data_IF_037050440187
#
_entry.id   IF_037050440187
#
_cell.length_a   1.000
_cell.length_b   1.000
_cell.length_c   1.000
_cell.angle_alpha   90.00
_cell.angle_beta   90.00
_cell.angle_gamma   90.00
#
_symmetry.space_group_name_H-M   'P 1'
#
loop_
_entity.id
_entity.type
_entity.pdbx_description
1 polymer ?
#
# COMPACT_ATOMS: atom_id res chain seq x y z
N UNK A 1 6.82 -6.31 -11.10
CA UNK A 1 6.30 -5.17 -10.16
C UNK A 1 5.60 -5.35 -8.57
N UNK A 2 6.33 -5.23 -7.17
CA UNK A 2 5.40 -5.32 -6.45
C UNK A 2 5.57 -4.21 -5.21
N UNK A 3 4.36 -4.30 -4.55
CA UNK A 3 4.31 -2.91 -3.27
C UNK A 3 3.06 -2.93 -3.31
N UNK A 4 2.52 -2.44 -1.69
CA UNK A 4 1.07 -2.17 -0.95
C UNK A 4 0.01 -1.81 -2.33
N UNK A 5 -1.37 -2.00 -1.81
CA UNK A 5 -2.31 -1.28 -2.69
C UNK A 5 -2.40 0.37 -3.13
N UNK A 6 -3.04 0.76 -3.80
CA UNK A 6 -2.55 2.08 -4.49
C UNK A 6 -1.40 2.58 -4.60
N UNK A 7 -0.48 2.00 -5.30
CA UNK A 7 1.01 2.08 -5.25
C UNK A 7 1.31 2.90 -6.79
N UNK A 8 0.17 3.08 -7.65
CA UNK A 8 0.08 3.01 -8.82
C UNK A 8 0.17 1.57 -9.80
N UNK A 9 1.25 0.55 -8.85
CA UNK A 9 1.46 -0.78 -10.28
C UNK A 9 0.22 -1.28 -11.36
N UNK A 10 -0.90 -0.92 -11.16
CA UNK A 10 -1.93 -0.78 -12.42
C UNK A 10 -1.45 0.33 -13.07
N UNK A 11 -1.54 1.59 -12.65
CA UNK A 11 -0.96 2.74 -13.64
C UNK A 11 0.27 2.30 -14.45
N UNK A 12 1.08 1.96 -14.11
CA UNK A 12 2.63 1.78 -14.51
C UNK A 12 2.59 0.47 -15.50
N UNK A 13 1.77 -0.20 -15.48
CA UNK A 13 1.36 -1.31 -15.96
C UNK A 13 1.21 -0.94 -17.19
N UNK A 14 -0.53 -0.24 -17.10
CA UNK A 14 -1.10 0.40 -18.31
C UNK A 14 -0.15 1.25 -19.21
N UNK A 15 0.85 2.42 -18.33
CA UNK A 15 1.65 2.89 -18.78
C UNK A 15 2.76 1.90 -20.05
N UNK A 16 3.11 1.03 -19.23
CA UNK A 16 3.96 0.23 -20.31
C UNK A 16 3.41 -0.39 -21.29
N UNK A 17 2.56 -1.18 -20.85
CA UNK A 17 1.63 -2.10 -21.72
C UNK A 17 1.13 -1.03 -23.43
N UNK A 18 0.67 0.30 -23.26
CA UNK A 18 0.37 1.35 -23.67
C UNK A 18 1.30 1.74 -25.04
N UNK A 19 2.79 2.42 -24.02
CA UNK A 19 4.09 2.60 -24.57
C UNK A 19 5.02 1.66 -25.48
N UNK A 20 4.43 0.48 -25.40
CA UNK A 20 5.37 -1.01 -25.79
C UNK A 20 4.70 -1.06 -27.16
N UNK A 21 5.46 -0.85 -28.23
CA UNK A 21 5.54 -1.28 -29.94
C UNK A 21 5.22 -2.72 -30.20
N UNK A 22 4.64 -3.57 -29.01
CA UNK A 22 4.93 -5.13 -29.68
C UNK A 22 3.42 -4.88 -29.91
N UNK A 23 3.16 -5.80 -31.05
CA UNK A 23 1.87 -5.98 -31.41
C UNK A 23 0.99 -6.93 -31.06
N UNK A 24 1.45 -8.25 -30.49
CA UNK A 24 1.10 -9.48 -30.08
C UNK A 24 1.18 -9.24 -28.76
N UNK A 25 0.42 -7.97 -27.74
CA UNK A 25 0.85 -8.21 -26.29
C UNK A 25 -0.76 -8.31 -25.55
N UNK A 26 -0.69 -9.03 -24.11
CA UNK A 26 -2.06 -9.18 -24.02
C UNK A 26 -2.11 -8.78 -22.60
N UNK A 27 -2.63 -8.25 -21.84
CA UNK A 27 -2.89 -7.69 -20.59
C UNK A 27 -4.25 -8.31 -19.82
N UNK A 28 -4.34 -9.33 -18.75
CA UNK A 28 -5.54 -9.43 -17.77
C UNK A 28 -5.32 -9.87 -16.62
N UNK A 29 -6.03 -9.13 -15.75
CA UNK A 29 -6.04 -9.78 -14.37
C UNK A 29 -5.60 -11.22 -13.83
N UNK A 30 -5.01 -11.92 -13.59
CA UNK A 30 -4.11 -13.48 -12.97
C UNK A 30 -5.09 -14.24 -12.45
N UNK A 31 -6.04 -13.80 -11.98
CA UNK A 31 -7.09 -14.89 -11.62
C UNK A 31 -8.29 -15.12 -12.82
N UNK A 32 -8.56 -14.18 -13.68
CA UNK A 32 -8.95 -14.63 -15.21
C UNK A 32 -7.95 -15.46 -16.05
N UNK A 33 -6.69 -15.21 -16.29
CA UNK A 33 -6.12 -15.32 -16.68
C UNK A 33 -5.94 -17.63 -16.31
N UNK A 34 -5.96 -17.57 -15.01
CA UNK A 34 -6.04 -19.01 -14.31
C UNK A 34 -7.49 -20.06 -14.66
N UNK A 35 -8.52 -18.96 -14.79
CA UNK A 35 -9.70 -19.64 -15.15
C UNK A 35 -9.95 -19.86 -16.59
N UNK A 36 -9.25 -19.32 -17.38
CA UNK A 36 -8.99 -19.80 -19.08
C UNK A 36 -7.90 -20.95 -19.09
N UNK A 37 -7.10 -20.80 -18.69
CA UNK A 37 -5.92 -21.75 -18.39
C UNK A 37 -6.95 -23.02 -17.58
N UNK A 38 -7.72 -23.28 -16.61
CA UNK A 38 -8.32 -24.31 -16.11
C UNK A 38 -9.16 -25.28 -17.53
N UNK A 39 -10.17 -24.09 -17.80
CA UNK A 39 -10.91 -24.14 -19.23
C UNK A 39 -10.02 -25.17 -19.92
N UNK A 40 -9.25 -24.15 -20.70
CA UNK A 40 -8.55 -24.96 -21.65
C UNK A 40 -7.63 -26.48 -21.51
N UNK A 41 -7.76 -26.34 -20.04
CA UNK A 41 -7.06 -27.97 -19.86
C UNK A 41 -7.96 -28.95 -19.87
N UNK A 42 -8.93 -28.64 -19.21
CA UNK A 42 -10.54 -29.12 -19.33
C UNK A 42 -11.07 -29.60 -20.60
N UNK A 43 -11.06 -28.85 -21.60
CA UNK A 43 -11.20 -29.00 -22.96
C UNK A 43 -10.58 -29.96 -23.36
N UNK A 44 -9.18 -29.42 -23.19
CA UNK A 44 -8.01 -30.36 -23.88
C UNK A 44 -8.06 -32.03 -24.02
N UNK A 45 -8.46 -32.03 -22.68
CA UNK A 45 -8.73 -33.26 -21.61
C UNK A 45 -10.10 -34.44 -22.14
N UNK A 46 -10.63 -33.76 -22.52
CA UNK A 46 -12.26 -33.86 -22.71
C UNK A 46 -12.48 -34.38 -24.20
N UNK A 47 -11.29 -33.57 -25.22
CA UNK A 47 -11.70 -33.23 -26.58
C UNK A 47 -10.14 -34.47 -27.13
N UNK A 48 -9.55 -34.82 -26.58
CA UNK A 48 -8.70 -36.02 -26.59
C UNK A 48 -8.72 -37.31 -26.89
N UNK A 49 -9.84 -37.73 -26.18
CA UNK A 49 -10.28 -38.89 -26.06
C UNK A 49 -9.79 -39.97 -25.08
N UNK A 50 -9.39 -41.23 -25.42
CA UNK A 50 -8.61 -42.24 -24.73
C UNK A 50 -7.17 -42.25 -24.99
N UNK A 51 -6.78 -41.66 -26.28
CA UNK A 51 -5.13 -41.68 -26.45
C UNK A 51 -4.58 -40.36 -25.71
N UNK A 52 -5.41 -39.30 -25.35
CA UNK A 52 -4.50 -38.87 -24.60
C UNK A 52 -4.68 -39.02 -23.08
N UNK A 53 -4.81 -39.82 -22.69
CA UNK A 53 -5.18 -40.13 -20.89
C UNK A 53 -3.89 -40.10 -20.38
N UNK A 54 -3.02 -39.41 -19.48
CA UNK A 54 -1.81 -39.32 -18.98
C UNK A 54 -0.97 -37.98 -19.52
N UNK A 55 -1.56 -37.41 -20.86
CA UNK A 55 -0.82 -36.59 -21.92
C UNK A 55 -0.42 -35.25 -20.69
N UNK A 56 0.69 -35.04 -20.99
CA UNK A 56 0.77 -33.63 -20.35
C UNK A 56 0.22 -32.16 -20.89
N UNK A 57 -0.83 -31.45 -20.59
CA UNK A 57 -1.68 -30.80 -21.41
C UNK A 57 -0.65 -29.05 -21.11
N UNK A 58 -0.05 -28.99 -20.44
CA UNK A 58 0.26 -27.59 -19.91
C UNK A 58 1.37 -27.45 -21.44
N UNK A 59 2.24 -27.86 -21.46
CA UNK A 59 3.08 -27.69 -23.14
C UNK A 59 2.57 -26.88 -24.26
N UNK A 60 1.35 -28.39 -24.85
CA UNK A 60 0.08 -27.89 -25.93
C UNK A 60 -0.56 -26.09 -25.53
N UNK A 61 -0.50 -26.25 -23.87
CA UNK A 61 -1.00 -24.85 -23.79
C UNK A 61 -0.24 -23.48 -24.19
N UNK A 62 1.29 -23.81 -23.00
CA UNK A 62 2.00 -22.97 -23.97
C UNK A 62 2.13 -22.63 -25.12
N UNK A 63 2.51 -24.06 -26.01
CA UNK A 63 2.66 -23.37 -27.23
C UNK A 63 1.58 -22.94 -28.15
N UNK A 64 0.29 -22.63 -27.34
CA UNK A 64 -0.82 -22.32 -27.72
C UNK A 64 -0.81 -20.54 -27.46
N UNK A 65 -0.32 -20.41 -26.32
CA UNK A 65 -0.32 -19.03 -25.86
C UNK A 65 0.68 -18.67 -26.83
N UNK A 66 2.01 -19.09 -26.59
CA UNK A 66 3.01 -18.35 -27.06
C UNK A 66 2.89 -17.59 -28.43
N UNK A 67 1.93 -18.80 -29.60
CA UNK A 67 1.40 -18.45 -30.94
C UNK A 67 0.68 -16.79 -31.10
N UNK A 68 0.24 -16.60 -30.03
CA UNK A 68 -0.42 -15.50 -30.08
C UNK A 68 0.04 -14.34 -29.39
N UNK A 69 0.79 -14.57 -28.36
CA UNK A 69 1.12 -12.96 -27.73
C UNK A 69 2.81 -13.33 -27.66
N UNK A 70 3.44 -12.32 -27.59
CA UNK A 70 4.79 -12.38 -26.92
C UNK A 70 5.50 -11.30 -25.92
N UNK A 71 4.27 -10.65 -25.45
CA UNK A 71 4.19 -10.02 -23.86
C UNK A 71 3.13 -10.38 -23.54
N UNK A 72 3.38 -10.76 -21.89
CA UNK A 72 1.98 -10.85 -21.33
C UNK A 72 1.77 -9.96 -20.14
N UNK A 73 0.80 -9.64 -20.03
CA UNK A 73 1.42 -8.58 -18.45
C UNK A 73 -0.06 -9.07 -17.90
N UNK A 74 0.42 -9.41 -16.52
CA UNK A 74 -0.92 -10.02 -15.27
C UNK A 74 -0.92 -9.17 -14.07
N UNK A 75 -1.81 -8.50 -14.24
CA UNK A 75 -2.40 -7.48 -13.01
C UNK A 75 -2.52 -8.09 -11.70
N UNK A 76 -2.53 -7.40 -10.86
CA UNK A 76 -2.69 -8.09 -9.42
C UNK A 76 -2.77 -9.93 -9.54
N UNK A 77 -1.08 -10.13 -9.61
CA UNK A 77 -0.54 -11.50 -9.39
C UNK A 77 -0.68 -11.94 -7.82
N UNK A 78 -1.76 -12.72 -8.19
CA UNK A 78 -1.30 -13.66 -6.68
C UNK A 78 -1.86 -14.73 -6.65
N UNK A 79 -1.82 -15.63 -5.79
CA UNK A 79 -1.81 -17.08 -5.60
C UNK A 79 -2.73 -17.64 -4.55
N UNK A 80 -3.67 -18.55 -4.81
CA UNK A 80 -4.33 -18.58 -3.39
C UNK A 80 -5.27 -20.14 -3.38
N UNK A 81 -4.85 -20.50 -4.73
CA UNK A 81 -5.72 -21.90 -4.57
C UNK A 81 -4.56 -22.95 -5.35
N UNK A 82 -4.48 -24.12 -4.61
CA UNK A 82 -3.73 -24.95 -4.95
C UNK A 82 -3.41 -25.52 -5.97
N UNK A 83 -4.46 -25.78 -6.94
CA UNK A 83 -4.35 -26.20 -7.95
C UNK A 83 -3.64 -25.12 -8.90
N UNK A 84 -3.90 -23.97 -8.66
CA UNK A 84 -2.69 -22.99 -9.40
C UNK A 84 -1.40 -22.88 -9.32
N UNK A 85 -1.16 -23.00 -8.16
CA UNK A 85 0.20 -23.27 -7.86
C UNK A 85 0.87 -24.61 -7.98
N UNK A 86 -0.04 -25.45 -7.90
CA UNK A 86 0.74 -26.79 -8.96
C UNK A 86 1.00 -26.74 -10.32
N UNK A 87 0.01 -25.67 -11.13
CA UNK A 87 0.66 -25.78 -12.93
C UNK A 87 1.40 -24.59 -12.96
N UNK A 88 1.73 -23.50 -11.80
CA UNK A 88 2.60 -22.35 -12.28
C UNK A 88 3.73 -22.25 -12.98
N UNK A 89 4.68 -23.37 -12.11
CA UNK A 89 6.02 -23.92 -12.08
C UNK A 89 6.17 -23.80 -13.66
N UNK A 90 5.24 -24.83 -13.98
CA UNK A 90 5.44 -25.50 -15.45
C UNK A 90 5.10 -24.91 -16.47
N UNK A 91 3.84 -23.97 -16.24
CA UNK A 91 3.30 -23.15 -17.15
C UNK A 91 4.33 -22.07 -18.07
N UNK A 92 4.85 -21.22 -16.75
CA UNK A 92 5.86 -20.54 -17.37
C UNK A 92 6.87 -20.43 -17.14
N UNK A 93 7.54 -21.66 -17.03
CA UNK A 93 8.95 -22.44 -17.71
C UNK A 93 8.59 -22.68 -18.84
N UNK A 94 8.13 -22.99 -19.52
CA UNK A 94 7.24 -23.55 -21.10
C UNK A 94 7.05 -22.60 -21.61
N UNK A 95 6.34 -21.17 -21.05
CA UNK A 95 6.03 -20.03 -22.17
C UNK A 95 7.73 -19.00 -21.96
N UNK A 96 8.62 -19.15 -20.87
CA UNK A 96 10.00 -18.53 -21.06
C UNK A 96 10.62 -19.29 -22.26
N UNK A 97 10.87 -20.56 -21.77
CA UNK A 97 11.25 -21.31 -23.25
C UNK A 97 10.88 -21.00 -24.52
N UNK A 98 9.40 -20.41 -24.56
CA UNK A 98 9.50 -20.35 -26.17
C UNK A 98 9.12 -18.45 -26.15
N UNK A 99 10.30 -17.80 -25.66
CA UNK A 99 10.47 -17.02 -25.34
C UNK A 99 9.53 -15.66 -25.05
N UNK A 100 8.48 -15.77 -24.27
CA UNK A 100 7.24 -15.02 -24.23
C UNK A 100 7.79 -14.28 -22.80
N UNK A 101 7.99 -12.63 -23.02
CA UNK A 101 7.86 -11.54 -22.01
C UNK A 101 6.87 -11.64 -21.20
N UNK A 102 6.83 -11.61 -19.68
CA UNK A 102 6.02 -11.53 -18.65
C UNK A 102 6.28 -10.84 -17.93
N UNK A 103 5.41 -9.83 -18.13
CA UNK A 103 5.49 -8.42 -16.79
C UNK A 103 4.28 -8.81 -15.67
N UNK A 104 4.49 -8.28 -14.68
CA UNK A 104 2.96 -8.75 -13.48
C UNK A 104 3.57 -7.51 -12.23
N UNK A 105 2.35 -7.39 -11.85
CA UNK A 105 2.05 -6.30 -10.49
C UNK A 105 1.55 -7.32 -9.64
N UNK A 106 1.97 -7.48 -8.49
CA UNK A 106 1.93 -8.03 -6.79
C UNK A 106 1.33 -7.23 -5.58
N UNK A 107 1.08 -7.31 -4.67
CA UNK A 107 0.79 -6.48 -3.77
C UNK A 107 2.05 -7.17 -2.56
N UNK A 108 2.03 -8.20 -2.66
CA UNK A 108 3.19 -8.74 -2.24
C UNK A 108 4.78 -9.48 -2.63
N UNK A 109 5.71 -9.19 -1.91
CA UNK A 109 6.88 -9.75 -2.55
C UNK A 109 6.93 -11.15 -3.09
N UNK A 110 7.98 -11.57 -3.80
CA UNK A 110 8.03 -12.86 -4.43
C UNK A 110 8.22 -13.89 -3.08
N UNK A 111 8.59 -13.83 -2.79
CA UNK A 111 8.86 -14.71 -1.20
C UNK A 111 7.44 -14.68 -0.56
N UNK A 112 6.79 -14.03 -0.26
CA UNK A 112 4.90 -14.09 0.39
C UNK A 112 4.28 -14.50 -0.39
N UNK A 113 4.51 -14.93 -1.74
CA UNK A 113 3.41 -15.45 -2.77
C UNK A 113 3.25 -16.77 -2.06
N UNK A 114 2.06 -17.08 -1.91
CA UNK A 114 1.39 -18.07 -1.24
C UNK A 114 1.59 -18.63 -0.24
N UNK A 115 1.96 -17.50 1.01
CA UNK A 115 2.04 -17.76 1.96
C UNK A 115 1.08 -18.52 2.91
N UNK A 116 1.26 -19.32 3.58
CA UNK A 116 0.22 -19.77 4.18
C UNK A 116 -0.15 -20.71 3.72
N UNK A 117 -0.04 -20.51 2.22
CA UNK A 117 -0.78 -21.71 1.11
C UNK A 117 -0.16 -23.26 1.36
N UNK A 118 -1.36 -24.46 1.40
CA UNK A 118 -1.12 -25.35 1.20
C UNK A 118 -0.34 -26.55 0.38
N UNK A 119 0.06 -26.95 1.12
CA UNK A 119 1.71 -27.56 0.14
C UNK A 119 2.54 -26.36 -0.49
N UNK A 120 3.02 -25.38 0.45
CA UNK A 120 3.46 -23.91 0.09
C UNK A 120 5.01 -24.79 -0.43
N UNK A 121 5.89 -26.10 0.09
CA UNK A 121 7.21 -26.24 -0.59
C UNK A 121 7.20 -26.31 -1.38
N UNK A 122 5.85 -27.24 -2.06
CA UNK A 122 5.78 -27.92 -3.63
C UNK A 122 5.77 -26.69 -4.54
N UNK A 123 5.33 -25.15 -4.12
CA UNK A 123 5.37 -23.94 -4.66
C UNK A 123 7.01 -23.12 -4.76
N UNK A 124 7.41 -23.27 -3.64
CA UNK A 124 8.66 -22.64 -3.22
C UNK A 124 9.58 -22.47 -4.90
N UNK A 125 9.58 -23.82 -5.59
CA UNK A 125 10.89 -23.76 -6.66
C UNK A 125 10.15 -22.80 -8.14
N UNK A 126 8.70 -22.68 -7.72
CA UNK A 126 8.21 -21.79 -8.46
C UNK A 126 8.65 -20.43 -8.74
N UNK A 127 8.95 -19.88 -6.73
CA UNK A 127 9.23 -18.57 -6.48
C UNK A 127 11.14 -18.60 -6.87
N UNK A 128 11.77 -19.13 -7.36
CA UNK A 128 12.86 -19.43 -6.58
C UNK A 128 12.96 -19.41 -8.74
N UNK A 129 12.10 -19.81 -9.55
CA UNK A 129 12.16 -19.62 -10.56
C UNK A 129 12.44 -18.35 -11.02
N UNK A 130 10.60 -17.45 -10.23
CA UNK A 130 10.07 -16.25 -11.03
C UNK A 130 12.00 -15.48 -10.45
N UNK A 131 12.22 -15.50 -9.36
CA UNK A 131 13.24 -14.79 -8.80
C UNK A 131 14.59 -14.98 -10.38
N UNK A 132 14.69 -16.24 -10.80
CA UNK A 132 15.86 -16.45 -11.61
C UNK A 132 15.07 -15.39 -12.72
N UNK A 133 14.40 -15.70 -13.58
CA UNK A 133 13.39 -14.97 -14.89
C UNK A 133 13.39 -13.72 -15.07
N UNK A 134 12.77 -13.50 -13.85
CA UNK A 134 12.48 -12.21 -13.62
C UNK A 134 12.95 -10.84 -12.74
N UNK A 135 13.45 -9.67 -13.02
CA UNK A 135 13.73 -8.09 -12.52
C UNK A 135 12.39 -8.35 -11.76
N UNK A 136 12.54 -8.23 -10.16
CA UNK A 136 11.88 -7.76 -9.28
C UNK A 136 12.28 -6.27 -8.92
N UNK A 137 11.47 -5.47 -8.83
CA UNK A 137 11.12 -4.28 -9.00
C UNK A 137 9.79 -3.63 -8.06
N UNK A 138 10.37 -3.59 -6.67
CA UNK A 138 9.75 -2.69 -5.44
C UNK A 138 8.98 -1.45 -5.37
N UNK A 139 7.90 -1.12 -6.17
CA UNK A 139 7.41 -0.15 -6.15
C UNK A 139 7.32 0.28 -4.71
N UNK A 140 8.39 0.65 -3.94
CA UNK A 140 8.43 1.60 -2.74
C UNK A 140 7.42 2.54 -2.82
N UNK A 141 7.18 3.18 -1.26
CA UNK A 141 6.79 4.41 -1.37
C UNK A 141 7.11 5.67 -2.06
N UNK A 142 6.40 6.09 -3.17
CA UNK A 142 6.85 7.50 -3.96
C UNK A 142 7.29 8.34 -2.72
N UNK A 143 6.88 7.97 -1.27
CA UNK A 143 7.19 8.67 -0.30
C UNK A 143 8.31 8.81 0.12
N UNK A 144 9.46 7.94 -0.66
CA UNK A 144 11.02 7.93 0.35
C UNK A 144 11.66 8.89 -0.46
N UNK A 145 11.34 9.66 -1.75
CA UNK A 145 11.78 10.59 -2.63
C UNK A 145 10.94 12.01 -1.73
N UNK A 146 9.86 12.19 -1.68
CA UNK A 146 9.21 13.03 -0.97
C UNK A 146 9.44 13.28 0.78
N UNK A 147 8.95 11.90 1.11
CA UNK A 147 9.52 12.54 2.58
C UNK A 147 11.39 12.55 2.77
N UNK A 148 12.25 12.13 1.63
CA UNK A 148 13.26 12.77 1.60
C UNK A 148 13.36 14.31 1.37
N UNK A 149 12.18 14.84 0.80
CA UNK A 149 12.08 16.20 0.46
C UNK A 149 11.73 16.78 2.01
N UNK A 150 10.87 16.03 2.50
CA UNK A 150 10.63 16.28 4.30
C UNK A 150 11.14 16.15 5.37
N UNK A 151 12.12 15.14 4.89
CA UNK A 151 13.34 15.24 5.70
C UNK A 151 14.38 16.38 6.20
N UNK A 152 14.45 16.88 4.60
CA UNK A 152 14.99 18.07 4.56
C UNK A 152 14.19 19.65 5.52
N UNK A 153 12.73 19.21 5.31
CA UNK A 153 11.33 20.30 5.21
C UNK A 153 10.83 19.58 6.95
N UNK A 154 10.82 20.76 7.70
CA UNK A 154 10.38 19.97 9.26
C UNK A 154 8.70 19.37 9.01
N UNK A 155 8.11 18.34 9.21
CA UNK A 155 7.54 18.04 9.60
C UNK A 155 6.33 18.06 10.65
N UNK A 156 6.60 18.99 11.35
CA UNK A 156 5.86 19.87 12.46
C UNK A 156 6.05 21.21 12.54
N UNK A 157 5.15 22.06 11.69
CA UNK A 157 5.54 23.68 11.78
C UNK A 157 4.94 24.20 12.52
N UNK A 158 5.11 25.12 12.93
CA UNK A 158 4.68 26.34 13.93
C UNK A 158 5.48 27.88 13.34
N UNK A 159 3.85 28.57 13.25
CA UNK A 159 3.61 29.34 12.79
C UNK A 159 4.71 30.86 12.82
N UNK A 160 5.35 31.03 13.90
CA UNK A 160 6.32 31.34 14.82
C UNK A 160 7.61 31.61 14.28
N UNK A 161 7.95 29.99 13.63
CA UNK A 161 9.31 30.26 13.36
C UNK A 161 10.11 30.27 12.16
N UNK A 162 8.80 31.11 10.93
CA UNK A 162 9.40 31.96 10.19
C UNK A 162 8.99 30.78 8.99
N UNK A 163 8.06 29.92 9.19
CA UNK A 163 7.15 28.84 8.49
C UNK A 163 5.99 29.01 7.35
N UNK A 164 6.21 30.99 7.52
CA UNK A 164 5.40 31.36 6.85
C UNK A 164 4.34 31.71 5.62
N UNK A 165 5.22 30.12 4.35
CA UNK A 165 5.30 30.18 3.51
C UNK A 165 4.81 28.81 3.57
N UNK A 166 4.87 27.95 4.23
CA UNK A 166 3.75 26.45 3.93
C UNK A 166 2.56 26.34 4.37
N UNK A 167 1.64 25.55 2.85
CA UNK A 167 0.55 25.46 3.10
C UNK A 167 0.40 23.86 2.77
N UNK A 168 -0.39 23.72 3.99
CA UNK A 168 -0.85 22.28 4.43
C UNK A 168 -1.08 21.38 3.25
N UNK A 169 -1.86 22.18 2.23
CA UNK A 169 -2.69 22.07 1.32
C UNK A 169 -1.36 21.63 0.02
N UNK A 170 -0.53 22.33 -0.07
CA UNK A 170 0.84 22.35 -0.85
C UNK A 170 1.70 20.91 -0.81
N UNK A 171 2.16 20.21 0.56
CA UNK A 171 2.60 19.34 1.23
C UNK A 171 1.17 18.21 0.95
N UNK A 172 0.11 18.65 1.13
CA UNK A 172 -0.58 17.21 0.73
C UNK A 172 -0.68 16.91 -1.07
N UNK A 173 -0.50 18.08 -1.55
CA UNK A 173 -0.47 17.88 -3.19
C UNK A 173 1.09 17.09 -3.38
N UNK A 174 1.96 17.23 -2.88
CA UNK A 174 3.42 17.53 -2.90
C UNK A 174 3.43 15.62 -2.94
N UNK A 175 2.96 15.21 -1.40
CA UNK A 175 2.83 13.74 -1.13
C UNK A 175 1.56 13.24 -1.97
N UNK A 176 0.91 13.58 -2.69
CA UNK A 176 -0.41 12.80 -3.41
C UNK A 176 0.13 12.90 -5.19
N UNK A 177 1.19 13.53 -5.25
CA UNK A 177 1.29 13.66 -6.61
C UNK A 177 0.74 14.82 -7.78
N UNK A 178 -0.19 15.26 -6.71
CA UNK A 178 -0.71 17.40 -7.38
C UNK A 178 -2.29 16.34 -8.28
N UNK A 179 -2.46 15.18 -7.37
CA UNK A 179 -3.70 14.38 -7.62
C UNK A 179 -5.01 15.54 -6.03
N UNK A 180 -5.83 16.19 -6.96
CA UNK A 180 -6.97 15.90 -5.64
C UNK A 180 -7.41 15.20 -5.09
N UNK A 181 -7.73 15.77 -3.93
CA UNK A 181 -8.88 15.10 -2.58
C UNK A 181 -9.45 14.67 -2.78
N UNK A 182 -9.66 13.33 -2.33
CA UNK A 182 -11.48 12.72 -2.58
C UNK A 182 -11.83 12.39 -0.70
N UNK A 183 -13.16 12.38 -0.80
CA UNK A 183 -13.42 12.44 0.32
C UNK A 183 -13.91 10.68 0.61
N UNK A 184 -13.69 9.79 1.57
CA UNK A 184 -14.17 8.71 1.78
C UNK A 184 -14.62 8.27 3.09
N UNK A 185 -15.51 7.53 3.26
CA UNK A 185 -16.41 7.15 4.53
C UNK A 185 -15.54 5.89 5.07
N UNK A 186 -15.36 5.79 6.70
CA UNK A 186 -14.97 4.14 7.05
C UNK A 186 -16.05 3.95 7.86
N UNK A 187 -16.22 2.53 8.08
CA UNK A 187 -17.36 1.95 8.67
C UNK A 187 -16.20 1.39 10.00
N UNK A 188 -16.68 1.75 11.64
CA UNK A 188 -16.07 1.86 12.78
C UNK A 188 -17.39 1.37 13.49
N UNK A 189 -16.83 0.10 14.29
CA UNK A 189 -17.79 -0.68 14.68
C UNK A 189 -19.40 0.04 14.83
N UNK A 190 -19.91 -0.21 13.57
CA UNK A 190 -21.11 0.31 13.07
C UNK A 190 -21.72 1.88 12.76
N UNK A 191 -20.60 2.39 12.99
CA UNK A 191 -20.60 3.69 12.61
C UNK A 191 -19.60 4.20 11.05
N UNK A 192 -20.13 5.67 10.46
CA UNK A 192 -19.38 5.95 9.66
C UNK A 192 -18.61 7.34 10.14
N UNK A 193 -16.85 6.35 10.23
CA UNK A 193 -16.14 8.26 9.79
C UNK A 193 -15.64 8.22 8.73
N UNK A 194 -16.04 9.91 8.72
CA UNK A 194 -15.68 10.39 7.24
C UNK A 194 -14.17 10.92 7.53
N UNK A 195 -13.70 10.57 6.13
CA UNK A 195 -12.41 10.93 5.65
C UNK A 195 -12.61 12.29 4.77
N UNK A 196 -12.27 13.35 4.82
CA UNK A 196 -12.74 14.22 4.26
C UNK A 196 -11.85 15.04 3.27
N UNK A 197 -10.35 14.22 3.48
CA UNK A 197 -9.54 14.52 2.70
C UNK A 197 -8.28 13.18 2.48
N UNK A 198 -8.62 12.83 0.77
CA UNK A 198 -7.71 11.61 1.32
C UNK A 198 -7.24 11.24 -0.47
N UNK A 199 -5.63 10.98 -0.60
CA UNK A 199 -5.46 10.30 -1.99
C UNK A 199 -4.42 9.27 -1.62
N UNK A 200 -3.92 8.05 -2.29
CA UNK A 200 -2.43 8.00 -2.48
C UNK A 200 -2.51 7.08 -0.80
N UNK A 201 -3.34 6.82 0.00
CA UNK A 201 -3.10 6.46 1.58
C UNK A 201 -2.37 7.21 2.45
N UNK A 202 -2.48 8.63 2.05
CA UNK A 202 -2.26 10.17 2.89
C UNK A 202 -3.45 10.57 2.99
N UNK A 203 -3.61 10.66 4.49
CA UNK A 203 -5.28 11.59 4.84
C UNK A 203 -4.24 12.96 5.38
N UNK A 204 -5.69 13.94 5.15
CA UNK A 204 -5.43 15.02 6.10
C UNK A 204 -6.45 15.57 6.65
N UNK A 205 -6.90 15.54 7.99
CA UNK A 205 -7.56 16.09 9.17
C UNK A 205 -7.27 17.54 9.48
N UNK A 206 -8.26 18.47 10.19
CA UNK A 206 -7.95 19.36 11.10
C UNK A 206 -8.00 18.50 12.36
N UNK A 207 -7.63 19.52 13.00
CA UNK A 207 -7.37 19.16 14.75
C UNK A 207 -8.90 19.00 15.26
N UNK A 208 -9.77 20.02 14.66
CA UNK A 208 -11.15 20.26 15.68
C UNK A 208 -11.96 18.50 14.87
N UNK A 209 -11.89 18.03 13.62
CA UNK A 209 -12.15 16.65 13.23
C UNK A 209 -11.85 15.82 13.94
N UNK A 210 -10.52 15.24 13.93
CA UNK A 210 -9.92 14.24 14.85
C UNK A 210 -10.36 14.59 16.54
N UNK A 211 -10.17 15.80 16.89
CA UNK A 211 -9.73 15.93 18.52
C UNK A 211 -10.92 16.33 19.51
N UNK A 212 -11.81 17.01 18.94
CA UNK A 212 -12.83 17.78 19.26
C UNK A 212 -14.13 17.28 19.05
N UNK A 213 -14.28 16.61 17.78
CA UNK A 213 -15.56 15.19 17.70
C UNK A 213 -14.91 13.70 18.77
N UNK A 214 -16.31 13.25 19.19
CA UNK A 214 -16.49 12.25 19.88
C UNK A 214 -15.82 11.12 19.35
N UNK A 215 -14.74 10.99 19.05
CA UNK A 215 -14.10 9.86 18.34
C UNK A 215 -13.14 9.00 19.68
N UNK A 216 -12.45 7.80 19.22
CA UNK A 216 -11.68 7.12 20.31
C UNK A 216 -10.67 6.34 19.68
N UNK A 217 -10.28 5.31 20.61
CA UNK A 217 -8.98 4.31 19.97
C UNK A 217 -9.48 3.48 18.65
N UNK A 218 -10.74 3.06 18.81
CA UNK A 218 -11.20 2.18 17.66
C UNK A 218 -10.88 3.00 16.16
N UNK A 219 -11.47 4.19 16.27
CA UNK A 219 -11.52 5.02 15.18
C UNK A 219 -9.98 5.15 14.34
N UNK A 220 -9.23 5.60 15.36
CA UNK A 220 -7.96 5.65 15.14
C UNK A 220 -6.99 4.70 15.16
N UNK A 221 -7.50 3.54 15.58
CA UNK A 221 -7.07 2.04 14.69
C UNK A 221 -7.33 1.88 12.98
N UNK A 222 -8.14 1.85 12.83
CA UNK A 222 -9.58 1.76 11.83
C UNK A 222 -8.81 3.44 10.97
N UNK A 223 -8.17 4.39 11.32
CA UNK A 223 -7.69 5.07 10.33
C UNK A 223 -5.85 4.60 10.10
N UNK A 224 -5.81 4.08 10.83
CA UNK A 224 -3.84 3.47 10.66
C UNK A 224 -3.84 1.88 9.80
N UNK A 225 -4.70 1.09 10.09
CA UNK A 225 -5.34 -0.10 9.43
C UNK A 225 -4.96 0.56 7.90
N UNK A 226 -5.82 1.95 7.67
CA UNK A 226 -5.87 1.98 5.69
C UNK A 226 -4.86 2.55 5.81
N UNK A 227 -4.44 3.99 6.19
CA UNK A 227 -3.09 5.03 5.85
C UNK A 227 -2.46 5.09 6.44
N UNK A 228 -1.31 5.16 5.65
CA UNK A 228 0.28 5.50 6.15
C UNK A 228 0.83 6.77 6.83
N UNK A 229 0.00 7.73 5.71
CA UNK A 229 0.18 9.04 6.71
C UNK A 229 -0.83 9.76 6.64
N UNK A 230 -0.86 10.86 7.96
CA UNK A 230 -1.94 11.58 8.23
C UNK A 230 -1.38 12.96 7.63
N UNK A 231 -2.10 13.73 7.98
CA UNK A 231 -1.70 15.38 7.63
C UNK A 231 -2.68 15.91 8.99
N UNK A 232 -2.62 16.82 10.05
CA UNK A 232 -3.19 16.97 11.11
C UNK A 232 -2.81 18.87 11.05
N UNK A 233 -4.24 19.71 10.76
CA UNK A 233 -3.90 21.24 10.53
C UNK A 233 -4.22 21.56 11.52
N UNK A 234 -4.10 22.60 12.47
CA UNK A 234 -4.47 23.55 13.33
C UNK A 234 -4.59 22.72 14.77
N UNK A 235 -3.56 22.51 14.99
CA UNK A 235 -2.97 21.83 16.72
C UNK A 235 -2.98 22.97 17.11
N UNK A 236 -4.01 23.41 18.45
CA UNK A 236 -4.28 24.82 19.07
C UNK A 236 -3.23 24.50 20.58
N UNK A 237 -3.03 25.56 21.37
CA UNK A 237 -2.73 25.45 22.69
C UNK A 237 -3.45 25.07 23.03
N UNK A 238 -4.10 23.72 23.75
CA UNK A 238 -5.02 23.58 24.69
C UNK A 238 -5.23 24.13 26.18
N UNK A 239 -6.24 24.83 26.38
CA UNK A 239 -6.85 24.83 27.77
C UNK A 239 -6.82 23.62 28.93
N UNK A 240 -6.48 23.91 30.35
CA UNK A 240 -7.08 23.32 30.92
C UNK A 240 -8.56 22.70 30.89
N UNK A 241 -9.51 23.25 30.58
CA UNK A 241 -11.01 23.04 30.37
C UNK A 241 -10.91 21.82 29.46
N UNK A 242 -9.63 22.27 28.16
CA UNK A 242 -9.89 20.79 27.04
C UNK A 242 -9.26 19.89 26.79
N UNK A 243 -9.46 19.18 28.37
CA UNK A 243 -8.93 18.15 28.74
C UNK A 243 -9.49 17.13 28.14
N UNK A 244 -10.61 16.80 27.49
CA UNK A 244 -10.93 15.20 26.49
C UNK A 244 -10.35 15.50 25.19
N UNK A 245 -10.18 16.76 24.60
CA UNK A 245 -9.53 17.21 23.17
C UNK A 245 -7.66 16.67 23.77
N UNK A 246 -7.42 16.91 24.68
CA UNK A 246 -6.03 16.53 24.72
C UNK A 246 -5.76 15.30 25.23
N UNK A 247 -6.56 14.52 25.91
CA UNK A 247 -6.55 13.29 25.98
C UNK A 247 -6.85 12.46 24.54
N UNK A 248 -8.30 12.83 23.56
CA UNK A 248 -8.03 12.28 22.15
C UNK A 248 -7.12 12.16 21.27
N UNK A 249 -6.37 13.46 21.56
CA UNK A 249 -4.83 13.99 20.68
C UNK A 249 -3.94 12.65 21.25
N UNK A 250 -3.83 12.66 22.43
CA UNK A 250 -2.77 11.80 23.46
C UNK A 250 -2.86 10.42 22.64
N UNK A 251 -4.15 10.12 23.07
CA UNK A 251 -4.56 8.95 21.67
C UNK A 251 -4.75 8.45 20.66
N UNK A 252 -4.70 9.52 19.68
CA UNK A 252 -4.51 9.49 18.66
C UNK A 252 -3.00 9.13 18.55
N UNK A 253 -2.46 10.25 19.23
CA UNK A 253 -0.51 10.36 18.76
C UNK A 253 -0.05 8.89 19.27
N UNK A 254 -0.60 8.13 20.26
CA UNK A 254 -0.12 7.23 20.96
C UNK A 254 -0.29 5.82 19.52
N UNK A 255 -1.87 5.84 19.01
CA UNK A 255 -1.98 5.16 17.90
C UNK A 255 -0.90 5.27 16.89
N UNK A 256 -0.63 6.51 16.57
CA UNK A 256 -0.04 6.86 14.99
C UNK A 256 1.49 6.18 15.47
N UNK A 257 1.95 6.51 16.47
CA UNK A 257 3.38 6.10 17.12
C UNK A 257 3.94 4.67 17.04
N UNK A 258 2.93 3.56 17.64
CA UNK A 258 2.84 2.50 17.75
C UNK A 258 3.12 2.00 15.92
N UNK A 259 1.98 2.20 15.46
CA UNK A 259 1.61 1.63 14.18
C UNK A 259 2.95 2.38 13.11
N UNK A 260 3.81 2.63 13.63
CA UNK A 260 4.53 3.69 12.40
C UNK A 260 4.40 4.81 11.41
N UNK A 261 2.77 5.09 11.69
CA UNK A 261 2.19 5.67 10.94
C UNK A 261 2.97 7.30 10.53
N UNK A 262 3.10 7.75 9.54
CA UNK A 262 4.01 9.43 9.36
C UNK A 262 2.75 10.14 9.58
N UNK A 263 3.37 11.13 10.71
CA UNK A 263 2.52 12.78 10.92
C UNK A 263 3.17 14.15 10.33
N UNK A 264 2.78 14.53 9.67
CA UNK A 264 2.67 15.81 9.23
C UNK A 264 2.13 16.80 9.49
N UNK A 265 1.81 17.87 10.53
CA UNK A 265 1.48 18.71 11.25
C UNK A 265 1.60 20.44 11.63
N UNK A 266 0.88 20.74 11.46
CA UNK A 266 0.89 22.48 12.07
C UNK A 266 0.33 22.59 13.51
N UNK A 267 1.15 23.31 13.87
CA UNK A 267 0.49 23.46 15.41
C UNK A 267 0.35 25.45 15.89
N UNK A 268 0.09 25.33 16.56
CA UNK A 268 -0.01 27.43 17.37
C UNK A 268 1.49 27.30 18.24
N UNK A 269 2.55 26.13 18.69
CA UNK A 269 3.60 26.20 19.38
C UNK A 269 3.89 25.09 19.48
N UNK A 270 4.96 25.06 20.27
CA UNK A 270 6.31 23.60 19.85
C UNK A 270 5.58 22.63 20.91
N UNK A 271 5.65 21.39 20.57
CA UNK A 271 4.88 20.21 21.31
C UNK A 271 4.31 20.62 23.24
N UNK A 272 5.73 20.83 23.83
CA UNK A 272 6.09 21.21 25.21
C UNK A 272 5.27 22.11 25.67
N UNK A 273 4.93 23.09 24.45
CA UNK A 273 3.40 24.07 25.04
C UNK A 273 1.75 24.17 24.63
N UNK A 274 1.99 22.37 24.10
CA UNK A 274 0.54 22.36 23.35
C UNK A 274 -0.42 22.49 24.54
N UNK A 275 -0.15 21.27 25.82
CA UNK A 275 -0.96 21.17 26.69
C UNK A 275 -0.20 21.50 28.00
N UNK A 276 -0.29 22.39 28.43
CA UNK A 276 1.06 22.92 29.74
C UNK A 276 0.71 22.87 31.34
N UNK A 277 -0.31 23.00 31.25
CA UNK A 277 -1.53 23.01 32.55
C UNK A 277 -2.70 22.28 32.32
N UNK A 278 -3.49 21.81 33.27
CA UNK A 278 -4.55 21.18 33.41
C UNK A 278 -4.27 19.78 34.06
N UNK A 279 -5.79 19.42 34.11
CA UNK A 279 -5.84 17.64 34.33
C UNK A 279 -5.35 16.92 33.31
N UNK A 280 -4.26 15.73 33.57
CA UNK A 280 -3.40 14.81 32.85
C UNK A 280 -2.04 15.76 31.82
N UNK A 281 -1.91 17.11 32.31
CA UNK A 281 -0.38 17.60 31.64
C UNK A 281 0.75 17.08 32.34
N UNK A 282 0.99 15.82 33.11
CA UNK A 282 1.84 15.46 33.57
C UNK A 282 1.83 14.31 32.42
N UNK A 283 1.10 13.43 32.00
CA UNK A 283 0.43 12.17 31.10
C UNK A 283 0.86 12.86 29.59
N UNK A 284 0.54 13.93 29.80
CA UNK A 284 0.60 14.61 27.87
C UNK A 284 2.15 14.47 27.85
N UNK A 285 3.37 14.59 28.74
CA UNK A 285 4.75 14.30 28.68
C UNK A 285 5.26 13.42 27.76
N UNK A 286 4.12 12.46 28.13
CA UNK A 286 4.86 10.80 26.72
C UNK A 286 4.48 11.62 25.45
N UNK A 287 3.20 12.19 25.39
CA UNK A 287 2.80 12.64 23.98
C UNK A 287 3.97 13.50 23.10
N UNK A 288 4.27 14.33 23.95
CA UNK A 288 5.51 15.46 23.74
C UNK A 288 6.88 14.32 23.58
N UNK A 289 7.17 13.68 24.11
CA UNK A 289 8.42 12.48 23.89
C UNK A 289 7.64 12.02 22.09
N UNK A 290 6.84 11.58 22.00
CA UNK A 290 6.81 10.49 20.95
C UNK A 290 6.48 11.79 19.40
N UNK A 291 5.87 12.82 20.24
CA UNK A 291 5.41 14.20 19.02
C UNK A 291 7.10 14.28 18.61
N UNK A 292 8.48 14.33 19.26
CA UNK A 292 9.72 14.77 19.02
C UNK A 292 10.13 13.74 18.19
N UNK A 293 10.08 12.39 18.69
CA UNK A 293 10.39 10.91 17.72
C UNK A 293 10.38 10.97 16.66
N UNK A 294 8.50 11.21 16.18
CA UNK A 294 7.65 11.15 14.95
C UNK A 294 8.54 11.84 14.29
N UNK A 295 9.32 12.93 14.73
CA UNK A 295 10.42 13.89 13.58
C UNK A 295 11.68 13.91 13.69
N UNK A 296 11.83 12.40 13.75
CA UNK A 296 13.53 12.28 13.55
C UNK A 296 13.45 11.66 12.10
N UNK A 297 14.76 12.22 11.47
CA UNK A 297 15.14 11.01 10.40
C UNK A 297 14.81 9.17 10.46
N UNK A 298 14.93 9.03 12.18
CA UNK A 298 15.25 7.95 11.82
C UNK A 298 13.76 7.07 12.21
N UNK A 299 13.09 8.14 12.50
CA UNK A 299 11.47 7.72 12.84
C UNK A 299 10.77 7.77 11.16
N UNK A 300 10.92 8.69 10.47
CA UNK A 300 10.71 8.75 9.46
C UNK A 300 10.90 7.64 8.54
N UNK A 301 12.52 7.26 8.43
CA UNK A 301 12.55 5.79 7.68
C UNK A 301 12.42 4.38 8.11
N UNK A 302 11.21 4.39 9.15
CA UNK A 302 10.73 3.45 9.32
C UNK A 302 9.97 2.75 8.57
N UNK A 303 9.76 1.48 7.66
CA UNK A 303 8.74 1.21 6.99
C UNK A 303 7.79 0.43 7.81
N UNK A 304 6.37 0.84 7.56
CA UNK A 304 5.24 0.13 7.84
C UNK A 304 5.68 -1.40 7.32
N UNK A 305 5.60 -2.40 7.87
CA UNK A 305 4.90 -3.74 8.06
C UNK A 305 4.10 -3.90 7.49
N UNK A 306 3.53 -4.50 6.84
CA UNK A 306 2.17 -4.25 5.94
C UNK A 306 1.36 -6.00 6.58
#
# INVERSE_FOLDING_TARGET
LFGGVGRGKTMLMDLFHGATSVNSKRRVHFHIFMLEVHRWIHHWRKNGGAEKRGADPILPLASSLASEVVLLCFDEFEVSDVADAMILRRLFSALWDQNVVVVMTSNVRPDDLYFDGLQRESFLPFIDLLKKEMITVELGFGLDYRLRNLQRNHVYFVPEEGDAGFSMKDIFHDLVGNVDAISEALLVDGRILNVPRVNQGVVWFTFRELCEQTLGAADYLALVSRYHTVLLSDIPVMAPAQRNEAKRFATLIDVLYEHKVKLVCNAATVPERLYPTGNGAREFARTVSRLNEMQTAQYLSFRRDG
#
